data_IF_973340440350
#
_entry.id   IF_973340440350
#
_cell.length_a   1.000
_cell.length_b   1.000
_cell.length_c   1.000
_cell.angle_alpha   90.00
_cell.angle_beta   90.00
_cell.angle_gamma   90.00
#
_symmetry.space_group_name_H-M   'P 1'
#
loop_
_entity.id
_entity.type
_entity.pdbx_description
1 polymer ?
#
# COMPACT_ATOMS: atom_id res chain seq x y z
N UNK A 1 -12.95 10.31 4.10
CA UNK A 1 -13.25 9.71 2.50
C UNK A 1 -13.14 8.71 2.82
N UNK A 2 -13.20 7.78 1.55
CA UNK A 2 -13.23 6.16 1.36
C UNK A 2 -12.84 5.91 -0.01
N UNK A 3 -11.55 5.37 0.12
CA UNK A 3 -10.45 4.85 -0.99
C UNK A 3 -10.12 3.58 -1.00
N UNK A 4 -10.27 2.68 -2.07
CA UNK A 4 -9.64 1.74 -2.84
C UNK A 4 -8.25 1.17 -2.66
N UNK A 5 -7.47 0.68 -1.73
CA UNK A 5 -5.62 0.45 -1.37
C UNK A 5 -5.66 -0.69 -2.74
N UNK A 6 -5.04 -1.18 -3.10
CA UNK A 6 -3.87 -2.31 -3.74
C UNK A 6 -2.76 -2.41 -3.10
N UNK A 7 -2.45 -3.70 -2.84
CA UNK A 7 -1.71 -4.65 -2.20
C UNK A 7 -1.00 -5.49 -2.81
N UNK A 8 0.59 -5.66 -2.91
CA UNK A 8 0.95 -6.07 -4.09
C UNK A 8 2.19 -6.82 -3.81
N UNK A 9 2.08 -7.73 -3.52
CA UNK A 9 3.43 -8.83 -3.03
C UNK A 9 4.45 -8.43 -4.43
N UNK A 10 5.91 -7.93 -3.77
CA UNK A 10 7.03 -8.60 -4.55
C UNK A 10 8.25 -9.16 -3.59
N UNK A 11 9.07 -9.08 -4.39
CA UNK A 11 10.58 -10.10 -3.86
C UNK A 11 10.75 -9.56 -2.69
N UNK A 12 10.57 -7.73 -2.03
CA UNK A 12 10.86 -7.28 -1.10
C UNK A 12 9.61 -6.90 0.00
N UNK A 13 8.83 -7.86 -0.06
CA UNK A 13 7.57 -7.17 0.89
C UNK A 13 6.52 -7.31 -0.19
N UNK A 14 5.71 -6.10 0.76
CA UNK A 14 4.34 -5.72 -0.25
C UNK A 14 4.56 -3.97 -0.49
N UNK A 15 4.21 -4.24 -1.98
CA UNK A 15 4.06 -2.32 -2.29
C UNK A 15 2.52 -2.27 -1.78
N UNK A 16 1.88 -0.87 -1.61
CA UNK A 16 0.88 -0.23 -1.36
C UNK A 16 0.02 1.07 -1.68
N UNK A 17 -0.70 1.14 -2.63
CA UNK A 17 -1.20 2.52 -3.19
C UNK A 17 -2.47 2.35 -3.64
N UNK A 18 -2.85 3.56 -3.85
CA UNK A 18 -4.24 4.03 -4.18
C UNK A 18 -4.62 4.68 -5.34
N UNK A 19 -5.41 4.04 -6.58
CA UNK A 19 -5.44 4.86 -7.76
C UNK A 19 -6.41 5.52 -8.23
N UNK A 20 -6.95 6.07 -7.05
CA UNK A 20 -8.04 7.37 -7.23
C UNK A 20 -6.99 8.55 -6.47
N UNK A 21 -5.61 8.23 -5.77
CA UNK A 21 -5.53 9.37 -5.26
C UNK A 21 -3.61 9.10 -5.37
N UNK A 22 -3.11 9.83 -6.48
CA UNK A 22 -2.05 9.89 -7.55
C UNK A 22 -1.03 10.22 -6.29
N UNK A 23 0.09 9.11 -5.98
CA UNK A 23 1.07 9.90 -4.88
C UNK A 23 0.51 9.03 -3.88
N UNK A 24 0.05 8.37 -3.42
CA UNK A 24 -0.41 7.76 -2.09
C UNK A 24 0.18 6.46 -2.66
N UNK A 25 1.45 6.06 -1.66
CA UNK A 25 2.14 4.56 -1.95
C UNK A 25 2.67 4.87 -1.14
N UNK A 26 2.90 3.75 -0.13
CA UNK A 26 3.95 2.81 0.90
C UNK A 26 4.49 1.50 0.47
N UNK A 27 5.38 1.20 1.28
CA UNK A 27 6.24 -0.33 1.09
C UNK A 27 6.30 -0.69 2.99
N UNK A 28 6.31 -2.12 2.58
CA UNK A 28 6.46 -2.54 4.11
C UNK A 28 6.84 -4.24 3.62
N UNK A 29 7.56 -4.48 4.73
CA UNK A 29 8.01 -6.45 4.72
C UNK A 29 6.65 -7.08 4.74
N UNK A 30 6.25 -6.44 5.27
CA UNK A 30 4.29 -7.08 5.66
C UNK A 30 3.79 -6.59 5.38
N UNK A 31 2.03 -7.18 4.50
CA UNK A 31 0.63 -6.54 4.43
C UNK A 31 0.57 -5.50 5.36
N UNK A 32 0.58 -5.96 6.86
CA UNK A 32 0.27 -5.12 7.89
C UNK A 32 1.27 -3.93 7.81
N UNK A 33 2.24 -4.50 7.55
CA UNK A 33 3.17 -2.56 7.76
C UNK A 33 2.97 -2.07 6.16
N UNK A 34 2.75 -2.89 5.49
CA UNK A 34 2.10 -1.78 3.92
C UNK A 34 0.57 -1.03 4.07
N UNK A 35 -0.04 -1.64 4.90
CA UNK A 35 -1.38 -0.80 5.46
C UNK A 35 -0.82 0.55 6.39
N UNK A 36 -0.07 0.05 7.39
CA UNK A 36 -0.28 0.96 8.42
C UNK A 36 0.76 2.16 7.81
N UNK A 37 1.89 2.14 7.00
CA UNK A 37 2.64 2.80 5.95
C UNK A 37 1.14 3.83 4.98
N UNK A 38 0.38 3.12 4.12
CA UNK A 38 -0.23 3.99 4.04
C UNK A 38 -1.59 4.78 4.67
N UNK A 39 -2.10 4.55 6.26
CA UNK A 39 -2.98 4.74 6.80
C UNK A 39 -2.60 6.43 7.11
#
# INVERSE_FOLDING_TARGET
>A
MEFTAVYKEVDAGFVAYVEELPGANAQGVTIEEARSNLD
#
